data_IF_376150194108
#
_entry.id   IF_376150194108
#
_cell.length_a   1.000
_cell.length_b   1.000
_cell.length_c   1.000
_cell.angle_alpha   90.00
_cell.angle_beta   90.00
_cell.angle_gamma   90.00
#
_symmetry.space_group_name_H-M   'P 1'
#
loop_
_entity.id
_entity.type
_entity.pdbx_description
1 polymer ?
#
# COMPACT_ATOMS: atom_id res chain seq x y z
N UNK A 1 -4.38 10.55 -22.29
CA UNK A 1 -2.70 10.47 -22.41
C UNK A 1 -2.52 11.13 -20.98
N UNK A 2 -1.60 11.01 -20.37
CA UNK A 2 -1.10 11.79 -18.93
C UNK A 2 -0.04 12.94 -19.54
N UNK A 3 -0.44 14.19 -18.65
CA UNK A 3 0.01 15.01 -19.29
C UNK A 3 0.67 15.45 -17.71
N UNK A 4 1.85 15.61 -17.89
CA UNK A 4 3.08 15.69 -16.08
C UNK A 4 2.81 17.21 -16.46
N UNK A 5 2.60 18.35 -16.42
CA UNK A 5 2.60 19.36 -16.12
C UNK A 5 1.17 19.64 -15.70
N UNK A 6 0.10 19.39 -16.02
CA UNK A 6 -0.88 19.45 -15.82
C UNK A 6 -1.31 18.49 -14.73
N UNK A 7 -1.35 17.01 -15.11
CA UNK A 7 -2.40 16.35 -14.21
C UNK A 7 -0.97 16.27 -12.50
N UNK A 8 0.31 17.22 -12.73
CA UNK A 8 1.09 16.39 -11.52
C UNK A 8 1.03 18.31 -11.51
N UNK A 9 -0.09 19.12 -10.60
CA UNK A 9 0.17 20.84 -10.57
C UNK A 9 1.87 21.08 -9.32
N UNK A 10 1.69 19.84 -8.58
CA UNK A 10 2.86 20.10 -7.71
C UNK A 10 4.29 20.34 -8.26
N UNK A 11 4.61 19.62 -9.78
CA UNK A 11 6.15 19.49 -10.29
C UNK A 11 5.81 21.36 -10.78
N UNK A 12 4.79 22.19 -11.16
CA UNK A 12 4.56 23.32 -11.82
C UNK A 12 4.66 24.66 -10.21
N UNK A 13 5.78 24.54 -10.08
CA UNK A 13 6.36 25.48 -8.78
C UNK A 13 7.75 25.45 -8.55
N UNK A 14 8.02 26.60 -8.11
CA UNK A 14 9.50 26.68 -7.65
C UNK A 14 9.93 26.48 -6.46
N UNK A 15 11.36 26.34 -5.76
CA UNK A 15 11.75 26.00 -4.87
C UNK A 15 13.42 26.49 -4.94
N UNK A 16 13.24 27.02 -4.10
CA UNK A 16 14.78 27.99 -3.73
C UNK A 16 14.56 28.86 -5.22
N UNK A 17 13.66 29.30 -5.45
CA UNK A 17 13.86 30.51 -7.00
C UNK A 17 13.93 29.80 -8.33
N UNK A 18 14.53 28.06 -8.23
CA UNK A 18 14.63 27.92 -9.20
C UNK A 18 13.10 26.51 -9.21
N UNK A 19 12.86 26.22 -10.76
CA UNK A 19 12.09 25.61 -11.43
C UNK A 19 12.34 23.95 -10.21
N UNK A 20 10.90 23.24 -9.94
CA UNK A 20 11.29 21.95 -9.00
C UNK A 20 11.68 21.00 -9.93
N UNK A 21 12.94 20.27 -9.74
CA UNK A 21 13.41 19.08 -10.43
C UNK A 21 12.93 17.86 -9.32
N UNK A 22 12.42 17.23 -9.06
CA UNK A 22 12.05 16.43 -7.90
C UNK A 22 12.09 15.10 -8.19
N UNK A 23 13.56 14.43 -8.24
CA UNK A 23 14.53 13.24 -8.67
C UNK A 23 14.30 12.40 -6.58
N UNK A 24 13.46 12.53 -6.18
CA UNK A 24 13.21 11.54 -4.78
C UNK A 24 11.99 10.68 -4.79
N UNK A 25 11.45 10.10 -6.29
CA UNK A 25 10.40 9.22 -6.47
C UNK A 25 10.73 7.72 -5.99
N UNK A 26 11.66 7.66 -5.42
CA UNK A 26 12.07 5.92 -4.59
C UNK A 26 11.76 6.24 -3.30
N UNK A 27 11.66 7.47 -3.01
CA UNK A 27 10.96 7.41 -1.51
C UNK A 27 9.81 7.60 -1.34
N UNK A 28 8.81 8.67 -2.35
CA UNK A 28 7.27 8.54 -2.60
C UNK A 28 6.99 9.53 -3.96
N UNK A 29 6.18 9.17 -4.14
CA UNK A 29 5.69 9.83 -5.71
C UNK A 29 4.85 10.81 -5.26
N UNK A 30 4.76 11.55 -6.58
CA UNK A 30 3.68 12.65 -6.41
C UNK A 30 2.81 12.34 -6.82
N UNK A 31 1.69 12.77 -6.64
CA UNK A 31 0.14 12.36 -7.08
C UNK A 31 -0.27 13.14 -8.04
N UNK A 32 -0.78 12.31 -9.14
CA UNK A 32 -1.74 13.08 -10.11
C UNK A 32 -3.31 13.75 -9.94
N UNK A 33 -3.62 14.85 -9.99
CA UNK A 33 -5.00 15.52 -9.78
C UNK A 33 -5.94 14.69 -10.30
N UNK A 34 -6.65 13.70 -11.00
CA UNK A 34 -6.93 12.87 -11.10
C UNK A 34 -7.40 11.79 -9.74
N UNK A 35 -6.09 11.22 -8.57
CA UNK A 35 -6.06 10.77 -7.71
C UNK A 35 -6.57 11.73 -6.82
N UNK A 36 -6.07 13.21 -6.19
CA UNK A 36 -6.24 14.34 -5.28
C UNK A 36 -8.02 14.26 -5.49
N UNK A 37 -8.55 14.14 -7.05
CA UNK A 37 -10.25 14.48 -7.03
C UNK A 37 -10.78 13.77 -6.48
N UNK A 38 -10.35 12.43 -6.60
CA UNK A 38 -11.03 11.18 -6.07
C UNK A 38 -11.03 11.08 -4.41
N UNK A 39 -10.01 11.72 -4.24
CA UNK A 39 -10.30 11.66 -2.25
C UNK A 39 -10.89 13.04 -2.10
N UNK A 40 -10.98 13.80 -2.68
CA UNK A 40 -11.67 15.07 -2.34
C UNK A 40 -13.08 14.51 -2.18
N UNK A 41 -13.52 14.15 -3.70
CA UNK A 41 -15.27 13.61 -4.01
C UNK A 41 -15.63 12.95 -2.69
N UNK A 42 -15.09 11.89 -2.64
CA UNK A 42 -15.31 10.85 -1.49
C UNK A 42 -15.61 11.81 -0.05
N UNK A 43 -14.79 13.14 0.10
CA UNK A 43 -15.09 13.24 1.34
C UNK A 43 -15.90 14.55 1.41
N UNK A 44 -16.04 14.95 0.26
CA UNK A 44 -17.38 16.28 0.25
C UNK A 44 -18.52 15.43 -0.10
N UNK A 45 -18.53 14.43 -0.27
CA UNK A 45 -20.31 13.49 -0.76
C UNK A 45 -20.38 12.13 -0.62
N UNK A 46 -19.53 11.34 -0.35
CA UNK A 46 -19.71 9.90 -0.07
C UNK A 46 -19.07 9.12 0.99
N UNK A 47 -18.41 9.66 2.23
CA UNK A 47 -17.87 9.41 3.34
C UNK A 47 -18.99 8.60 3.99
N UNK A 48 -18.64 7.43 4.30
CA UNK A 48 -19.31 6.43 5.31
C UNK A 48 -18.55 5.58 5.70
N UNK A 49 -19.03 4.89 6.57
CA UNK A 49 -18.26 3.91 7.24
C UNK A 49 -18.11 2.96 6.24
N UNK A 50 -17.56 1.83 6.08
CA UNK A 50 -18.02 0.97 4.53
C UNK A 50 -18.28 -0.72 5.45
N UNK A 51 -18.86 -1.21 5.19
CA UNK A 51 -19.83 -2.91 5.89
C UNK A 51 -20.41 -2.26 6.94
N UNK A 52 -20.92 -1.17 6.87
CA UNK A 52 -21.77 -1.00 8.97
C UNK A 52 -22.63 -0.15 8.46
N UNK A 53 -23.33 0.31 7.26
CA UNK A 53 -24.52 0.68 7.29
C UNK A 53 -25.48 0.44 6.07
N UNK A 54 -26.68 0.04 6.10
CA UNK A 54 -27.83 0.06 5.22
C UNK A 54 -28.42 1.24 4.90
N UNK A 55 -27.77 2.38 4.55
CA UNK A 55 -27.83 3.36 4.43
C UNK A 55 -26.97 3.87 2.79
N UNK A 56 -27.75 4.86 2.12
CA UNK A 56 -27.13 4.83 0.67
C UNK A 56 -25.27 5.21 0.57
N UNK A 57 -24.80 5.82 1.43
CA UNK A 57 -23.74 6.91 1.53
C UNK A 57 -23.05 5.64 1.62
N UNK A 58 -23.16 4.46 2.58
CA UNK A 58 -22.52 3.45 3.63
C UNK A 58 -22.36 2.24 2.08
N UNK A 59 -23.51 1.63 1.21
CA UNK A 59 -23.73 1.59 0.30
C UNK A 59 -22.53 1.85 -0.99
N UNK A 60 -22.84 3.15 -0.82
CA UNK A 60 -21.68 3.94 -1.80
C UNK A 60 -20.42 3.66 -1.67
N UNK A 61 -19.91 3.94 -0.56
CA UNK A 61 -18.45 4.24 -0.15
C UNK A 61 -17.95 2.52 -0.05
N UNK A 62 -18.61 1.55 -0.12
CA UNK A 62 -18.71 -0.11 0.27
C UNK A 62 -18.26 -0.17 -1.00
N UNK A 63 -18.98 0.22 -1.88
CA UNK A 63 -18.94 -0.12 -3.62
C UNK A 63 -17.58 0.10 -4.21
N UNK A 64 -17.35 1.55 -4.12
CA UNK A 64 -16.02 2.28 -4.29
C UNK A 64 -14.94 1.56 -3.63
N UNK A 65 -14.66 1.01 -2.20
CA UNK A 65 -13.71 0.30 -1.84
C UNK A 65 -13.78 -1.25 -1.98
N UNK A 66 -15.12 -1.45 -2.74
CA UNK A 66 -14.51 -3.39 -3.27
C UNK A 66 -14.16 -2.96 -4.70
N UNK A 67 -14.42 -1.68 -5.52
CA UNK A 67 -13.91 -1.63 -6.96
C UNK A 67 -12.69 -1.51 -6.81
N UNK A 68 -12.49 -0.80 -6.10
CA UNK A 68 -10.99 -0.29 -5.78
C UNK A 68 -10.06 -1.86 -5.58
N UNK A 69 -10.47 -2.50 -4.58
CA UNK A 69 -9.63 -3.65 -4.58
C UNK A 69 -9.76 -4.61 -5.80
N UNK A 70 -11.21 -4.92 -6.91
CA UNK A 70 -10.92 -5.75 -7.87
C UNK A 70 -9.67 -4.56 -8.78
N UNK A 71 -9.70 -3.61 -8.83
CA UNK A 71 -9.02 -3.09 -9.91
C UNK A 71 -7.14 -3.27 -8.91
N UNK A 72 -7.08 -3.52 -8.27
CA UNK A 72 -5.61 -4.12 -7.62
C UNK A 72 -5.80 -5.71 -8.27
N UNK A 73 -6.45 -6.54 -7.92
CA UNK A 73 -6.54 -7.43 -7.88
C UNK A 73 -6.22 -7.80 -9.73
N UNK A 74 -6.48 -7.33 -10.14
CA UNK A 74 -6.33 -7.14 -11.79
C UNK A 74 -4.82 -6.61 -12.31
N UNK A 75 -4.86 -5.43 -11.53
CA UNK A 75 -3.32 -5.16 -11.67
C UNK A 75 -2.08 -5.68 -11.38
N UNK A 76 -2.42 -7.03 -10.41
CA UNK A 76 -1.51 -7.35 -9.52
C UNK A 76 -1.08 -8.98 -9.96
N UNK A 77 -2.88 -9.07 -11.43
CA UNK A 77 -3.16 -10.29 -11.75
C UNK A 77 -3.34 -11.42 -10.82
N UNK A 78 -3.88 -11.22 -9.57
CA UNK A 78 -4.42 -12.45 -8.56
C UNK A 78 -5.40 -12.71 -8.82
N UNK A 79 -5.63 -14.55 -8.53
CA UNK A 79 -6.91 -15.30 -8.88
C UNK A 79 -8.42 -14.49 -8.30
N UNK A 80 -8.41 -14.64 -7.32
CA UNK A 80 -9.47 -13.81 -6.13
C UNK A 80 -9.14 -12.37 -5.52
N UNK A 81 -10.30 -11.59 -5.66
CA UNK A 81 -10.53 -10.56 -4.61
C UNK A 81 -10.29 -10.72 -3.29
N UNK A 82 -10.50 -11.96 -2.99
CA UNK A 82 -9.88 -12.71 -1.54
C UNK A 82 -8.59 -12.69 -1.32
N UNK A 83 -7.38 -12.88 -2.08
CA UNK A 83 -6.07 -12.30 -1.67
C UNK A 83 -5.47 -11.09 -1.88
N UNK A 84 -6.19 -10.02 -2.01
CA UNK A 84 -6.15 -8.40 -1.54
C UNK A 84 -6.77 -7.77 -0.68
N UNK A 85 -5.45 -7.99 0.25
CA UNK A 85 -5.55 -7.22 1.80
C UNK A 85 -5.10 -5.73 1.20
N UNK A 86 -5.68 -5.02 1.65
CA UNK A 86 -5.65 -3.86 1.99
C UNK A 86 -4.75 -3.34 3.37
N UNK A 87 -3.67 -2.87 3.68
CA UNK A 87 -2.71 -2.68 4.44
C UNK A 87 -2.37 -1.03 4.45
N UNK A 88 -1.61 -1.19 5.12
CA UNK A 88 -0.96 0.78 5.72
C UNK A 88 -0.04 1.05 4.53
N UNK A 89 0.34 0.03 4.14
CA UNK A 89 1.72 -0.29 3.38
C UNK A 89 2.35 -1.33 3.53
N UNK A 90 3.61 -1.56 2.90
CA UNK A 90 4.57 -2.79 2.57
C UNK A 90 4.96 -2.82 3.87
N UNK A 91 5.24 -2.12 4.67
CA UNK A 91 6.21 -2.84 6.29
C UNK A 91 5.20 -3.53 7.18
N UNK A 92 4.00 -2.97 6.94
CA UNK A 92 2.54 -3.41 7.87
C UNK A 92 2.67 -5.31 7.45
N UNK A 93 2.07 -5.01 5.77
CA UNK A 93 1.83 -6.51 4.85
C UNK A 93 3.23 -7.34 5.31
N UNK A 94 4.21 -6.92 5.45
CA UNK A 94 5.06 -7.70 5.74
C UNK A 94 5.71 -8.48 7.36
N UNK A 95 5.30 -7.42 8.04
CA UNK A 95 4.88 -7.91 9.42
C UNK A 95 3.27 -8.77 9.71
N UNK A 96 2.48 -8.77 9.09
CA UNK A 96 1.48 -9.69 8.61
C UNK A 96 2.37 -11.23 8.47
N UNK A 97 2.38 -10.91 7.38
CA UNK A 97 3.56 -12.76 6.43
C UNK A 97 4.45 -12.68 7.66
N UNK A 98 4.78 -12.38 8.33
CA UNK A 98 5.97 -12.76 9.72
C UNK A 98 5.51 -12.83 10.52
N UNK A 99 4.05 -12.47 11.24
CA UNK A 99 2.97 -13.06 12.26
C UNK A 99 2.63 -14.84 11.93
N UNK A 100 2.10 -15.13 10.14
CA UNK A 100 1.67 -15.87 9.85
C UNK A 100 3.36 -17.12 10.00
N UNK A 101 4.30 -16.46 9.69
CA UNK A 101 5.60 -17.18 9.75
C UNK A 101 5.88 -17.76 11.10
N UNK A 102 5.73 -17.18 12.08
CA UNK A 102 5.95 -17.82 13.55
C UNK A 102 4.86 -19.18 13.53
N UNK A 103 3.93 -18.88 13.19
CA UNK A 103 2.84 -19.79 13.65
C UNK A 103 3.27 -21.78 12.95
N UNK A 104 4.27 -21.06 11.43
CA UNK A 104 4.10 -22.62 10.71
C UNK A 104 5.97 -22.72 11.12
N UNK A 105 6.81 -21.86 11.23
CA UNK A 105 8.02 -22.59 11.30
C UNK A 105 8.31 -23.16 12.63
N UNK A 106 9.39 -24.21 12.55
CA UNK A 106 9.92 -25.35 13.22
C UNK A 106 11.09 -25.05 13.54
N UNK A 107 11.54 -25.87 14.33
CA UNK A 107 13.25 -25.72 14.36
C UNK A 107 13.92 -26.80 13.45
N UNK A 108 14.77 -25.61 12.62
CA UNK A 108 16.01 -26.39 11.44
C UNK A 108 14.99 -26.04 10.32
N UNK A 109 14.27 -24.96 10.51
CA UNK A 109 13.68 -24.49 8.86
C UNK A 109 14.32 -23.17 8.88
N UNK A 110 14.81 -22.27 8.00
CA UNK A 110 15.56 -21.42 7.26
C UNK A 110 14.74 -20.20 6.55
N UNK A 111 15.01 -18.92 7.01
CA UNK A 111 14.44 -18.02 5.96
C UNK A 111 15.57 -17.59 5.11
N UNK A 112 15.38 -17.47 4.04
CA UNK A 112 16.60 -16.95 2.89
C UNK A 112 15.97 -15.59 2.79
N UNK A 113 16.55 -14.37 2.54
CA UNK A 113 16.86 -13.00 2.10
C UNK A 113 18.17 -12.73 1.26
N UNK A 114 17.65 -11.60 0.84
CA UNK A 114 18.54 -11.14 -0.37
C UNK A 114 19.74 -10.03 1.11
N UNK A 115 20.86 -9.70 0.90
CA UNK A 115 21.72 -8.54 1.08
C UNK A 115 21.27 -7.58 0.75
N UNK A 116 20.58 -7.17 0.17
CA UNK A 116 20.08 -6.05 -0.88
C UNK A 116 18.72 -5.58 -0.17
N UNK A 117 17.76 -6.34 0.68
CA UNK A 117 16.57 -5.93 1.73
C UNK A 117 16.88 -5.08 2.20
N UNK A 118 15.68 -4.04 1.91
CA UNK A 118 15.22 -2.73 2.59
C UNK A 118 14.80 -3.27 4.17
N UNK A 119 15.40 -2.93 4.99
CA UNK A 119 14.64 -2.91 6.43
C UNK A 119 13.19 -3.20 6.70
N UNK A 120 12.18 -3.07 5.86
CA UNK A 120 11.04 -3.31 6.20
C UNK A 120 10.74 -4.94 6.17
N UNK A 121 12.13 -5.64 5.36
CA UNK A 121 11.59 -7.14 4.69
C UNK A 121 12.50 -7.52 6.06
N UNK A 122 13.93 -7.19 6.31
CA UNK A 122 14.71 -7.68 6.93
C UNK A 122 14.41 -7.67 8.44
N UNK A 123 13.99 -6.50 9.04
CA UNK A 123 13.14 -6.49 10.35
C UNK A 123 12.38 -7.46 10.67
N UNK A 124 11.20 -7.89 10.55
CA UNK A 124 10.27 -8.81 10.78
C UNK A 124 10.89 -9.90 11.11
N UNK A 125 11.53 -10.66 9.82
CA UNK A 125 12.12 -11.80 9.73
C UNK A 125 13.27 -12.33 10.75
N UNK A 126 14.14 -10.93 11.10
CA UNK A 126 15.10 -11.40 12.47
C UNK A 126 14.05 -11.53 13.69
N UNK A 127 13.30 -10.34 13.77
CA UNK A 127 12.65 -10.74 15.33
C UNK A 127 11.50 -12.03 15.51
N UNK A 128 11.61 -13.04 14.06
CA UNK A 128 10.94 -14.08 14.60
C UNK A 128 11.63 -14.89 15.89
N UNK A 129 10.81 -15.77 17.05
CA UNK A 129 11.16 -16.43 17.66
C UNK A 129 12.23 -17.28 17.25
N UNK A 130 13.65 -17.40 17.55
CA UNK A 130 14.60 -18.35 17.40
C UNK A 130 14.08 -20.05 18.38
N UNK A 131 13.86 -20.56 17.68
CA UNK A 131 12.95 -21.89 18.65
C UNK A 131 14.40 -22.39 18.96
N UNK A 132 14.44 -22.94 20.01
CA UNK A 132 15.76 -23.64 20.55
C UNK A 132 16.74 -24.12 19.41
N UNK A 133 18.00 -24.04 19.02
CA UNK A 133 19.21 -24.78 18.26
C UNK A 133 19.50 -24.06 17.47
N UNK A 134 19.47 -22.46 16.89
CA UNK A 134 20.12 -22.09 16.31
C UNK A 134 21.46 -21.00 16.80
N UNK A 135 22.63 -21.61 16.22
CA UNK A 135 23.68 -20.31 16.38
C UNK A 135 23.32 -20.17 15.31
#
# INVERSE_FOLDING_TARGET
MIDLKKDFKILNQKVNDEPLVYLDNAATTQKPQQVLDVLRNYYEYDNANVHRGVHTLAERATADYEAAREKVRKFIHAASMKEVLFTRGTTTSLNWVSKFAEQVLTAGDEIIISVAEHHSNFVPCNKLPKKQGQF
#
